data_IF_182755547023
#
_entry.id   IF_182755547023
#
_cell.length_a   1.000
_cell.length_b   1.000
_cell.length_c   1.000
_cell.angle_alpha   90.00
_cell.angle_beta   90.00
_cell.angle_gamma   90.00
#
_symmetry.space_group_name_H-M   'P 1'
#
loop_
_entity.id
_entity.type
_entity.pdbx_description
1 polymer ?
#
# COMPACT_ATOMS: atom_id res chain seq x y z
N UNK A 1 30.54 35.49 90.13
CA UNK A 1 29.21 34.87 89.74
C UNK A 1 29.42 34.42 87.51
N UNK A 2 29.35 33.46 87.19
CA UNK A 2 29.21 32.74 85.37
C UNK A 2 30.32 32.96 85.13
N UNK A 3 30.70 32.14 84.69
CA UNK A 3 30.40 31.05 83.67
C UNK A 3 30.46 31.32 82.30
N UNK A 4 30.77 30.71 81.19
CA UNK A 4 30.89 29.79 80.45
C UNK A 4 31.37 29.63 78.60
N UNK A 5 32.32 29.04 77.99
CA UNK A 5 32.86 28.93 76.43
C UNK A 5 31.94 29.47 75.91
N UNK A 6 32.18 29.45 74.44
CA UNK A 6 32.70 28.97 73.56
C UNK A 6 32.82 29.51 72.22
N UNK A 7 34.32 29.10 71.83
CA UNK A 7 34.77 28.38 70.51
C UNK A 7 34.30 28.65 69.39
N UNK A 8 35.50 28.34 68.39
CA UNK A 8 35.20 28.45 66.93
C UNK A 8 34.15 27.83 65.89
N UNK A 9 33.60 28.40 65.07
CA UNK A 9 34.13 27.63 63.62
C UNK A 9 33.70 29.09 62.53
N UNK A 10 34.52 28.25 61.40
CA UNK A 10 34.64 28.92 60.05
C UNK A 10 34.06 27.65 59.44
N UNK A 11 32.55 28.38 58.79
CA UNK A 11 32.24 27.65 58.22
C UNK A 11 32.27 28.11 56.10
N UNK A 12 32.99 27.37 55.69
CA UNK A 12 32.60 27.60 54.28
C UNK A 12 31.40 27.10 53.72
N UNK A 13 30.84 27.90 53.30
CA UNK A 13 29.44 27.83 52.28
C UNK A 13 30.23 26.83 51.02
N UNK A 14 29.94 26.01 51.07
CA UNK A 14 29.83 24.57 50.03
C UNK A 14 29.11 23.89 49.72
N UNK A 15 27.93 24.33 49.27
CA UNK A 15 27.06 23.60 49.07
C UNK A 15 25.64 24.48 48.07
N UNK A 16 25.10 24.11 46.65
CA UNK A 16 25.28 23.04 46.22
C UNK A 16 24.65 23.47 44.55
N UNK A 17 25.53 23.75 43.41
CA UNK A 17 24.74 23.82 42.19
C UNK A 17 24.09 22.76 41.91
N UNK A 18 22.55 22.65 41.80
CA UNK A 18 21.50 21.41 41.28
C UNK A 18 22.06 21.78 40.08
N UNK A 19 22.81 21.18 39.33
CA UNK A 19 22.53 20.71 37.90
C UNK A 19 21.33 20.41 37.88
N UNK A 20 20.29 21.25 37.30
CA UNK A 20 19.18 21.16 37.04
C UNK A 20 19.72 20.28 35.20
N UNK A 21 19.96 18.85 35.31
CA UNK A 21 19.97 18.23 34.32
C UNK A 21 18.82 18.80 33.35
N UNK A 22 18.46 19.40 33.04
CA UNK A 22 17.41 19.86 31.58
C UNK A 22 17.33 18.21 30.94
N UNK A 23 16.34 17.22 31.60
CA UNK A 23 15.47 16.26 30.83
C UNK A 23 15.68 17.31 28.78
N UNK A 24 16.74 16.73 28.44
CA UNK A 24 16.86 17.00 26.97
C UNK A 24 15.71 16.20 26.31
N UNK A 25 14.69 16.39 26.10
CA UNK A 25 13.16 15.84 25.73
C UNK A 25 13.83 15.35 24.30
N UNK A 26 14.24 14.55 24.02
CA UNK A 26 14.67 13.83 22.79
C UNK A 26 13.39 13.78 21.88
N UNK A 27 13.32 15.23 21.02
CA UNK A 27 12.28 15.50 20.38
C UNK A 27 12.22 14.24 19.27
N UNK A 28 11.40 13.46 19.32
CA UNK A 28 11.16 12.31 18.32
C UNK A 28 10.71 12.88 17.13
N UNK A 29 11.60 12.68 16.09
CA UNK A 29 11.67 12.77 15.11
C UNK A 29 11.03 11.82 14.03
N UNK A 30 9.93 12.38 13.86
CA UNK A 30 9.12 11.76 12.90
C UNK A 30 8.44 12.48 11.65
N UNK A 31 8.76 11.66 10.92
CA UNK A 31 7.93 12.17 9.25
C UNK A 31 7.22 11.35 8.72
N UNK A 32 6.35 12.51 7.81
CA UNK A 32 5.38 11.27 7.49
C UNK A 32 5.79 11.64 5.53
N UNK A 33 5.65 10.53 4.73
CA UNK A 33 5.97 10.70 3.20
C UNK A 33 4.56 10.19 2.61
N UNK A 34 4.09 10.53 2.00
CA UNK A 34 4.70 11.79 1.39
C UNK A 34 3.99 12.86 1.73
N UNK A 35 4.32 14.56 1.91
CA UNK A 35 4.25 15.46 2.65
C UNK A 35 2.89 16.25 2.11
N UNK A 36 2.57 15.57 0.88
CA UNK A 36 1.34 16.47 0.49
C UNK A 36 0.53 14.90 0.13
N UNK A 37 -0.36 14.92 -0.19
CA UNK A 37 -1.43 14.13 -1.51
C UNK A 37 -2.29 14.90 -2.51
N UNK A 38 -2.45 14.20 -3.80
CA UNK A 38 -3.11 14.97 -4.97
C UNK A 38 -3.89 13.14 -5.12
N UNK A 39 -5.19 13.39 -5.41
CA UNK A 39 -5.99 12.45 -5.93
C UNK A 39 -6.60 12.73 -6.80
N UNK A 40 -6.76 11.85 -8.31
CA UNK A 40 -7.84 12.07 -8.58
C UNK A 40 -8.69 10.97 -9.37
N UNK A 41 -9.77 11.28 -9.53
CA UNK A 41 -10.75 10.22 -9.56
C UNK A 41 -10.79 9.46 -8.17
N UNK A 42 -12.72 8.68 -8.46
CA UNK A 42 -12.96 7.94 -7.16
C UNK A 42 -12.25 6.92 -6.99
N UNK A 43 -11.13 6.45 -8.01
CA UNK A 43 -10.54 5.18 -7.63
C UNK A 43 -9.03 5.37 -7.09
N UNK A 44 -8.66 6.81 -6.85
CA UNK A 44 -7.32 7.06 -6.49
C UNK A 44 -7.03 6.51 -5.02
N UNK A 45 -5.97 6.52 -4.56
CA UNK A 45 -5.32 6.25 -2.92
C UNK A 45 -4.30 6.44 -2.73
N UNK A 46 -4.02 6.42 -1.55
CA UNK A 46 -2.34 6.95 -0.94
C UNK A 46 -1.87 6.36 0.48
N UNK A 47 -1.21 5.63 0.30
CA UNK A 47 -0.69 4.70 1.52
C UNK A 47 0.06 6.21 2.17
N UNK A 48 0.00 6.76 3.30
CA UNK A 48 0.84 7.32 4.17
C UNK A 48 2.16 6.24 4.54
N UNK A 49 3.78 6.52 4.87
CA UNK A 49 4.60 6.28 5.38
C UNK A 49 4.21 6.73 6.91
N UNK A 50 4.47 6.52 7.93
CA UNK A 50 5.02 7.21 8.82
C UNK A 50 6.32 6.85 9.51
N UNK A 51 7.32 7.42 9.56
CA UNK A 51 8.97 6.81 9.90
C UNK A 51 9.04 8.09 11.29
N UNK A 52 9.63 7.10 12.55
CA UNK A 52 10.44 8.01 13.58
C UNK A 52 11.63 7.44 13.11
N UNK A 53 12.45 8.16 14.29
CA UNK A 53 13.79 7.53 14.40
C UNK A 53 13.85 6.93 15.86
N UNK A 54 14.35 5.99 16.07
CA UNK A 54 15.31 5.33 17.35
C UNK A 54 16.73 5.25 16.83
N UNK A 55 17.62 5.87 18.08
CA UNK A 55 19.32 5.62 18.29
C UNK A 55 19.45 6.01 16.63
N UNK A 56 19.06 6.66 15.65
CA UNK A 56 19.18 7.06 14.24
C UNK A 56 18.88 6.00 13.32
N UNK A 57 18.18 5.20 13.70
CA UNK A 57 17.52 3.66 13.15
C UNK A 57 16.14 4.40 12.87
N UNK A 58 15.65 4.12 11.16
CA UNK A 58 14.16 4.21 10.94
C UNK A 58 13.80 3.35 11.69
N UNK A 59 12.73 4.00 12.07
CA UNK A 59 11.72 3.09 12.29
C UNK A 59 9.93 3.23 11.78
N UNK A 60 9.63 1.90 11.47
CA UNK A 60 7.80 2.26 10.71
C UNK A 60 7.00 2.47 12.11
N UNK A 61 6.03 3.45 12.32
CA UNK A 61 5.35 4.06 13.03
C UNK A 61 3.99 4.40 12.33
N UNK A 62 3.80 3.64 10.93
CA UNK A 62 2.65 3.86 10.23
C UNK A 62 1.60 2.89 10.72
N UNK A 63 1.50 2.09 11.67
CA UNK A 63 0.39 1.41 12.14
C UNK A 63 0.24 1.84 13.76
N UNK A 64 1.27 2.70 14.12
CA UNK A 64 1.00 3.35 15.50
C UNK A 64 0.49 5.00 15.37
N UNK A 65 0.69 5.43 14.42
CA UNK A 65 -0.03 6.45 14.62
C UNK A 65 -1.65 6.71 14.16
N UNK A 66 -2.18 7.57 15.15
CA UNK A 66 -3.83 7.93 14.46
C UNK A 66 -4.24 8.67 13.34
N UNK A 67 -4.90 8.51 12.59
CA UNK A 67 -5.21 9.29 11.88
C UNK A 67 -6.67 10.15 11.18
N UNK A 68 -7.08 11.31 10.93
CA UNK A 68 -8.04 12.12 11.17
C UNK A 68 -8.36 13.03 9.76
N UNK A 69 -8.90 12.99 9.17
CA UNK A 69 -9.60 13.66 8.19
C UNK A 69 -9.97 15.37 8.83
N UNK A 70 -10.15 16.27 8.74
CA UNK A 70 -10.48 17.44 9.14
C UNK A 70 -12.12 17.70 8.39
N UNK A 71 -11.94 17.26 6.91
CA UNK A 71 -12.97 16.97 5.95
C UNK A 71 -13.44 15.48 5.73
N UNK A 72 -14.11 14.46 6.83
CA UNK A 72 -14.36 13.24 6.18
C UNK A 72 -15.44 12.77 4.82
N UNK A 73 -16.21 14.22 4.67
CA UNK A 73 -16.79 14.00 3.64
C UNK A 73 -16.04 14.35 2.06
N UNK A 74 -14.70 14.49 2.13
CA UNK A 74 -13.98 14.57 1.13
C UNK A 74 -13.20 13.45 0.54
N UNK A 75 -12.07 13.51 1.88
CA UNK A 75 -11.36 12.25 2.18
C UNK A 75 -11.84 11.51 3.53
N UNK A 76 -11.49 10.11 3.18
CA UNK A 76 -11.53 9.42 4.53
C UNK A 76 -9.69 8.80 4.93
N UNK A 77 -9.64 8.36 5.99
CA UNK A 77 -8.19 7.90 6.14
C UNK A 77 -8.43 6.85 6.93
N UNK A 78 -7.50 5.32 6.30
CA UNK A 78 -7.56 4.04 7.57
C UNK A 78 -7.12 4.52 8.82
N UNK A 79 -6.96 3.70 9.61
CA UNK A 79 -6.08 3.05 10.51
C UNK A 79 -5.02 2.84 10.09
N UNK A 80 -4.76 1.81 8.82
CA UNK A 80 -3.40 1.67 8.28
C UNK A 80 -2.90 2.39 7.97
N UNK A 81 -3.14 4.16 7.56
CA UNK A 81 -2.81 5.65 7.22
C UNK A 81 -3.14 5.10 5.20
N UNK A 82 -4.05 4.75 5.00
CA UNK A 82 -4.25 4.74 4.05
C UNK A 82 -5.53 5.57 3.16
N UNK A 83 -5.23 6.85 2.68
CA UNK A 83 -6.17 7.95 1.81
C UNK A 83 -7.02 8.10 0.52
N UNK A 84 -8.31 7.67 1.41
CA UNK A 84 -9.32 7.23 0.17
C UNK A 84 -10.35 8.91 -0.24
N UNK A 85 -10.80 8.86 -1.50
CA UNK A 85 -11.49 10.37 -1.89
C UNK A 85 -12.92 9.87 -1.65
N UNK A 86 -13.77 10.70 -1.23
CA UNK A 86 -15.34 11.16 -1.14
C UNK A 86 -15.93 12.13 -1.99
N UNK A 87 -14.94 12.41 -1.93
CA UNK A 87 -15.33 13.97 -3.15
C UNK A 87 -14.42 14.71 -3.38
N UNK A 88 -14.77 15.52 -4.63
CA UNK A 88 -13.56 16.60 -4.93
C UNK A 88 -13.53 18.03 -3.85
N UNK A 89 -12.54 18.09 -3.85
CA UNK A 89 -12.39 19.59 -2.31
C UNK A 89 -10.62 19.70 -1.98
N UNK A 90 -10.89 20.47 -0.96
CA UNK A 90 -9.35 20.00 -0.09
C UNK A 90 -9.80 20.00 1.03
N UNK A 91 -8.72 19.10 2.09
CA UNK A 91 -8.94 18.55 3.26
C UNK A 91 -7.44 18.17 3.80
N UNK A 92 -7.33 18.30 5.34
CA UNK A 92 -5.81 17.94 6.06
C UNK A 92 -6.25 16.86 6.61
N UNK A 93 -5.23 15.86 6.65
CA UNK A 93 -5.05 14.91 7.19
C UNK A 93 -4.26 14.98 8.38
N UNK A 94 -4.65 14.94 9.83
CA UNK A 94 -3.71 14.97 10.66
C UNK A 94 -3.43 13.47 11.14
N UNK A 95 -1.78 13.42 11.04
CA UNK A 95 -0.78 12.19 11.68
C UNK A 95 -0.80 12.49 13.07
N UNK A 96 -1.19 11.76 13.98
CA UNK A 96 -1.09 12.23 15.18
C UNK A 96 -0.37 10.49 16.24
N UNK A 97 1.24 10.72 16.42
CA UNK A 97 2.33 9.92 16.85
C UNK A 97 2.17 10.16 18.23
N UNK A 98 2.34 10.04 19.33
CA UNK A 98 2.70 10.05 20.40
C UNK A 98 1.62 11.64 20.87
N UNK A 99 3.22 12.61 20.99
CA UNK A 99 2.54 14.27 21.33
C UNK A 99 2.96 14.60 19.95
N UNK A 100 3.26 14.29 18.74
CA UNK A 100 3.48 14.81 17.35
C UNK A 100 2.60 14.52 16.85
N UNK A 101 1.99 15.99 16.07
CA UNK A 101 1.11 15.98 14.90
C UNK A 101 1.17 16.44 13.88
N UNK A 102 1.55 15.93 12.77
CA UNK A 102 1.81 16.03 11.40
C UNK A 102 0.61 16.00 10.74
N UNK A 103 0.48 17.37 9.64
CA UNK A 103 -0.80 17.61 8.81
C UNK A 103 -0.26 17.69 7.69
N UNK A 104 -0.77 16.97 6.71
CA UNK A 104 -0.94 16.30 5.51
C UNK A 104 -1.91 16.78 4.93
N UNK A 105 -1.78 17.99 3.69
CA UNK A 105 -2.65 18.30 2.89
C UNK A 105 -2.93 17.81 1.77
N UNK A 106 -3.85 17.23 1.62
CA UNK A 106 -5.39 16.36 0.38
C UNK A 106 -5.79 17.58 -0.17
N UNK A 107 -5.89 17.57 -1.81
CA UNK A 107 -6.41 17.54 -2.68
C UNK A 107 -7.22 16.61 -3.37
N UNK A 108 -8.08 16.65 -3.72
CA UNK A 108 -9.11 15.23 -4.71
C UNK A 108 -9.77 16.34 -5.59
N UNK A 109 -9.10 16.43 -6.94
CA UNK A 109 -10.00 16.30 -8.64
C UNK A 109 -10.70 15.34 -8.99
N UNK A 110 -11.48 15.61 -10.09
CA UNK A 110 -11.93 14.63 -11.37
C UNK A 110 -12.60 13.57 -10.41
N UNK A 111 -13.20 13.22 -9.21
CA UNK A 111 -13.82 12.71 -8.38
C UNK A 111 -14.83 12.14 -9.63
N UNK A 112 -16.02 12.84 -9.70
CA UNK A 112 -17.39 12.49 -10.56
C UNK A 112 -16.78 12.61 -12.19
N UNK A 113 -15.89 12.91 -12.21
CA UNK A 113 -14.82 12.47 -13.99
C UNK A 113 -15.72 11.01 -14.33
N UNK A 114 -16.60 11.02 -15.29
CA UNK A 114 -17.03 9.37 -15.77
C UNK A 114 -15.27 8.81 -16.03
N UNK A 115 -14.51 7.72 -15.69
CA UNK A 115 -13.26 7.44 -16.54
C UNK A 115 -13.54 5.62 -16.55
N UNK A 116 -13.84 5.51 -18.13
CA UNK A 116 -13.86 3.89 -18.57
C UNK A 116 -12.76 3.35 -17.79
N UNK A 117 -13.02 1.93 -17.62
CA UNK A 117 -11.95 0.80 -16.89
C UNK A 117 -11.28 0.48 -17.99
N UNK A 118 -10.17 0.45 -18.66
CA UNK A 118 -9.09 0.13 -19.22
C UNK A 118 -8.72 -1.42 -19.04
N UNK A 119 -8.97 -2.00 -19.93
CA UNK A 119 -8.22 -3.50 -19.45
C UNK A 119 -7.01 -3.72 -18.99
N UNK A 120 -5.95 -3.26 -19.74
CA UNK A 120 -4.33 -3.39 -19.40
C UNK A 120 -4.27 -2.26 -18.06
N UNK A 121 -4.72 -1.54 -17.09
CA UNK A 121 -4.03 -0.44 -16.65
C UNK A 121 -5.16 -0.78 -15.41
N UNK A 122 -6.47 -1.68 -15.45
CA UNK A 122 -7.15 -1.57 -14.39
C UNK A 122 -8.02 -3.44 -13.90
N UNK A 123 -7.97 -4.04 -14.96
CA UNK A 123 -8.61 -5.02 -15.08
C UNK A 123 -7.66 -6.37 -15.17
N UNK A 124 -6.63 -6.13 -15.62
CA UNK A 124 -5.40 -7.09 -16.20
C UNK A 124 -4.33 -7.25 -14.66
N UNK A 125 -4.16 -6.43 -13.71
CA UNK A 125 -3.25 -6.47 -13.02
C UNK A 125 -4.14 -6.89 -11.65
N UNK A 126 -5.57 -7.37 -11.96
CA UNK A 126 -6.38 -7.73 -10.74
C UNK A 126 -5.69 -9.25 -10.95
N UNK A 127 -5.31 -9.99 -12.18
CA UNK A 127 -5.26 -11.47 -12.80
C UNK A 127 -3.84 -12.06 -11.36
N UNK A 128 -2.62 -10.82 -11.68
CA UNK A 128 -1.80 -10.90 -10.62
C UNK A 128 -2.05 -11.15 -9.18
N UNK A 129 -2.41 -9.97 -8.88
CA UNK A 129 -3.44 -9.27 -7.34
C UNK A 129 -3.69 -10.55 -6.56
N UNK A 130 -4.63 -11.86 -7.75
CA UNK A 130 -5.43 -12.42 -6.88
C UNK A 130 -4.77 -14.24 -7.43
N UNK A 131 -3.21 -14.04 -7.95
CA UNK A 131 -3.11 -15.21 -8.48
C UNK A 131 -3.52 -16.48 -8.95
N UNK A 132 -4.64 -15.04 -10.11
CA UNK A 132 -4.96 -16.56 -10.82
C UNK A 132 -4.60 -17.10 -12.13
N UNK A 133 -3.65 -15.82 -12.54
CA UNK A 133 -2.19 -15.79 -13.48
C UNK A 133 -1.12 -17.16 -13.07
N UNK A 134 -0.79 -17.03 -11.64
CA UNK A 134 0.07 -18.09 -11.09
C UNK A 134 0.09 -19.08 -12.23
N UNK A 135 1.49 -20.02 -11.61
CA UNK A 135 1.82 -21.39 -12.38
C UNK A 135 0.90 -22.97 -11.89
N UNK A 136 -0.11 -22.21 -10.35
CA UNK A 136 -0.68 -23.57 -10.14
C UNK A 136 -2.14 -23.12 -10.82
N UNK A 137 -2.70 -22.11 -11.05
CA UNK A 137 -3.96 -21.70 -11.78
C UNK A 137 -3.78 -21.80 -13.32
N UNK A 138 -4.29 -20.38 -13.84
CA UNK A 138 -4.87 -21.00 -15.18
C UNK A 138 -3.31 -19.92 -15.94
N UNK A 139 -1.98 -19.38 -15.12
CA UNK A 139 -0.55 -19.39 -15.52
C UNK A 139 -0.34 -20.45 -16.24
N UNK A 140 -0.64 -21.93 -16.14
CA UNK A 140 0.22 -23.08 -15.87
C UNK A 140 0.05 -23.49 -17.66
N UNK A 141 1.20 -24.03 -18.21
CA UNK A 141 1.55 -23.96 -19.68
C UNK A 141 0.37 -23.99 -20.41
N UNK A 142 -0.85 -25.12 -20.01
CA UNK A 142 -1.99 -25.67 -20.36
C UNK A 142 -3.52 -25.36 -19.97
N UNK A 143 -3.27 -24.04 -19.06
CA UNK A 143 -4.04 -23.72 -18.70
C UNK A 143 -4.61 -24.37 -17.38
N UNK A 144 -5.90 -23.99 -17.41
CA UNK A 144 -7.22 -25.05 -16.09
C UNK A 144 -8.44 -24.77 -16.74
N UNK A 145 -8.93 -25.61 -16.67
CA UNK A 145 -10.60 -25.77 -17.28
C UNK A 145 -10.99 -25.38 -18.44
N UNK A 146 -9.77 -25.18 -19.47
CA UNK A 146 -9.95 -24.88 -20.70
C UNK A 146 -9.69 -23.29 -20.54
N UNK A 147 -9.24 -22.59 -19.70
CA UNK A 147 -8.76 -20.92 -19.27
C UNK A 147 -7.59 -20.95 -19.13
N UNK A 148 -6.75 -20.40 -19.62
CA UNK A 148 -5.55 -20.12 -19.81
C UNK A 148 -5.38 -18.68 -19.96
N UNK A 149 -4.21 -18.00 -18.94
CA UNK A 149 -3.71 -16.58 -18.77
C UNK A 149 -2.17 -16.67 -19.06
N UNK A 150 -1.52 -15.75 -19.68
CA UNK A 150 -0.42 -16.00 -19.78
C UNK A 150 0.74 -15.48 -17.83
N UNK A 151 1.70 -16.41 -17.79
CA UNK A 151 2.29 -16.24 -17.00
C UNK A 151 2.40 -14.86 -16.05
N UNK A 152 1.54 -14.31 -14.89
CA UNK A 152 2.04 -13.18 -13.92
C UNK A 152 2.04 -12.40 -15.42
N UNK A 153 0.64 -12.07 -16.02
CA UNK A 153 0.02 -11.30 -16.58
C UNK A 153 1.35 -10.24 -17.73
N UNK A 154 2.15 -11.40 -18.53
CA UNK A 154 3.33 -10.98 -19.40
C UNK A 154 2.71 -10.71 -20.15
N UNK A 155 1.40 -11.21 -21.09
CA UNK A 155 0.82 -10.37 -22.60
C UNK A 155 -0.53 -10.09 -22.13
N UNK A 156 -0.78 -9.25 -22.43
CA UNK A 156 -2.31 -8.31 -22.00
C UNK A 156 -2.91 -8.63 -23.15
N UNK A 157 -2.86 -8.64 -24.36
CA UNK A 157 -3.08 -9.06 -25.61
C UNK A 157 -3.94 -10.80 -25.43
N UNK A 158 -3.11 -11.83 -25.24
CA UNK A 158 -3.48 -12.73 -25.16
C UNK A 158 -4.61 -12.76 -23.94
N UNK A 159 -4.57 -12.23 -22.91
CA UNK A 159 -5.23 -12.40 -21.68
C UNK A 159 -6.40 -11.83 -21.99
N UNK A 160 -6.73 -10.62 -23.04
CA UNK A 160 -7.98 -10.20 -23.16
C UNK A 160 -8.97 -10.85 -24.24
N UNK A 161 -8.01 -11.78 -25.16
CA UNK A 161 -8.52 -12.30 -26.13
C UNK A 161 -9.28 -13.92 -25.27
N UNK A 162 -8.46 -14.58 -24.74
CA UNK A 162 -8.89 -15.70 -23.61
C UNK A 162 -10.13 -15.30 -22.72
N UNK A 163 -10.02 -13.96 -22.35
CA UNK A 163 -11.11 -13.46 -21.60
C UNK A 163 -12.33 -13.65 -22.35
N UNK A 164 -12.13 -12.26 -23.51
CA UNK A 164 -13.07 -11.99 -23.81
C UNK A 164 -13.75 -12.94 -25.44
N UNK A 165 -12.66 -13.59 -25.92
CA UNK A 165 -13.19 -14.24 -27.08
C UNK A 165 -13.57 -15.65 -26.85
N UNK A 166 -12.68 -16.38 -26.35
CA UNK A 166 -12.58 -18.05 -26.02
C UNK A 166 -14.29 -18.32 -25.10
N UNK A 167 -14.48 -19.54 -25.32
CA UNK A 167 -15.65 -20.24 -24.84
C UNK A 167 -17.22 -19.42 -25.23
N UNK A 168 -17.14 -19.42 -26.42
CA UNK A 168 -17.99 -17.94 -27.04
C UNK A 168 -18.44 -16.61 -26.24
N UNK A 169 -17.27 -16.07 -25.58
CA UNK A 169 -17.31 -14.91 -24.74
C UNK A 169 -17.85 -14.68 -23.48
N UNK A 170 -18.63 -16.25 -23.19
CA UNK A 170 -19.23 -16.58 -21.72
C UNK A 170 -18.34 -16.07 -20.59
N UNK A 171 -17.01 -15.74 -20.60
CA UNK A 171 -16.23 -15.17 -19.64
C UNK A 171 -16.15 -14.01 -19.16
N UNK A 172 -16.29 -13.23 -20.20
CA UNK A 172 -16.33 -11.39 -19.76
C UNK A 172 -17.75 -11.30 -20.88
N UNK A 173 -18.88 -11.54 -20.42
CA UNK A 173 -20.40 -11.27 -21.17
C UNK A 173 -20.62 -9.72 -21.52
N UNK A 174 -20.55 -8.86 -21.98
CA UNK A 174 -21.51 -7.42 -21.55
C UNK A 174 -22.45 -7.34 -21.22
N UNK A 175 -23.62 -8.28 -22.28
CA UNK A 175 -25.21 -8.85 -22.26
C UNK A 175 -25.59 -9.19 -21.26
N UNK A 176 -25.26 -9.81 -20.38
CA UNK A 176 -25.15 -9.80 -19.05
C UNK A 176 -23.98 -10.31 -17.94
N UNK A 177 -23.46 -8.77 -17.20
CA UNK A 177 -22.01 -8.83 -16.63
C UNK A 177 -21.88 -9.65 -15.67
N UNK A 178 -22.99 -9.94 -14.88
CA UNK A 178 -23.67 -10.28 -13.84
C UNK A 178 -23.07 -12.44 -13.44
N UNK A 179 -23.58 -12.52 -15.06
CA UNK A 179 -23.92 -14.06 -15.53
C UNK A 179 -22.19 -14.06 -15.88
N UNK A 180 -21.10 -13.84 -16.40
CA UNK A 180 -19.77 -13.27 -16.59
C UNK A 180 -19.45 -14.71 -15.82
N UNK A 181 -18.84 -15.65 -16.75
CA UNK A 181 -17.78 -17.06 -15.49
C UNK A 181 -17.09 -16.14 -14.84
N UNK A 182 -16.08 -15.29 -15.21
CA UNK A 182 -14.91 -14.73 -14.09
C UNK A 182 -15.41 -14.17 -13.14
N UNK A 183 -16.75 -13.68 -13.40
CA UNK A 183 -17.51 -12.94 -11.84
C UNK A 183 -17.60 -14.53 -11.06
N UNK A 184 -18.59 -14.81 -11.75
CA UNK A 184 -19.28 -15.92 -10.95
C UNK A 184 -18.21 -16.89 -9.87
N UNK A 185 -17.48 -17.44 -10.79
CA UNK A 185 -15.81 -18.20 -10.34
C UNK A 185 -15.16 -17.52 -9.68
N UNK A 186 -14.75 -16.34 -9.87
CA UNK A 186 -14.00 -15.58 -8.65
C UNK A 186 -14.87 -14.91 -7.17
N UNK A 187 -16.44 -14.74 -7.63
CA UNK A 187 -17.05 -14.67 -6.07
C UNK A 187 -17.00 -16.02 -5.18
N UNK A 188 -17.03 -16.95 -6.13
CA UNK A 188 -17.71 -18.41 -6.02
C UNK A 188 -18.65 -18.67 -5.52
N UNK A 189 -19.98 -17.95 -6.70
CA UNK A 189 -20.98 -18.40 -6.68
C UNK A 189 -21.81 -19.66 -7.36
N UNK A 190 -20.48 -19.73 -7.78
CA UNK A 190 -20.63 -21.22 -8.61
C UNK A 190 -18.59 -22.20 -8.45
N UNK A 191 -18.86 -23.39 -8.49
CA UNK A 191 -17.47 -24.09 -8.15
C UNK A 191 -16.45 -23.54 -8.96
N UNK A 192 -15.38 -23.22 -8.20
CA UNK A 192 -14.01 -22.83 -8.69
C UNK A 192 -12.83 -23.37 -7.90
N UNK A 193 -12.21 -24.31 -8.78
CA UNK A 193 -10.82 -25.18 -8.04
C UNK A 193 -9.60 -24.17 -7.12
N UNK A 194 -9.51 -23.00 -7.94
CA UNK A 194 -8.98 -22.11 -7.07
C UNK A 194 -9.69 -20.74 -5.61
N UNK A 195 -10.58 -21.54 -5.36
CA UNK A 195 -11.42 -21.08 -4.15
C UNK A 195 -11.84 -19.41 -4.73
N UNK A 196 -12.87 -18.90 -3.72
CA UNK A 196 -13.03 -17.63 -3.93
C UNK A 196 -11.81 -16.37 -4.17
N UNK A 197 -11.65 -15.57 -4.99
CA UNK A 197 -10.29 -15.02 -4.96
C UNK A 197 -10.71 -13.48 -5.56
N UNK A 198 -11.60 -13.23 -5.82
CA UNK A 198 -12.76 -11.77 -6.28
C UNK A 198 -13.96 -11.59 -5.49
N UNK A 199 -13.98 -11.25 -4.35
CA UNK A 199 -15.33 -11.33 -3.64
C UNK A 199 -16.34 -10.26 -4.13
N UNK A 200 -17.65 -10.53 -4.09
CA UNK A 200 -18.86 -9.57 -4.87
C UNK A 200 -18.82 -8.67 -4.05
N UNK A 201 -19.00 -7.53 -4.12
CA UNK A 201 -19.18 -5.95 -3.57
C UNK A 201 -17.81 -5.38 -3.28
N UNK A 202 -16.30 -6.09 -3.60
CA UNK A 202 -15.24 -5.37 -3.25
C UNK A 202 -14.91 -4.60 -4.33
N UNK A 203 -14.04 -3.59 -3.87
CA UNK A 203 -13.62 -2.46 -5.04
C UNK A 203 -13.33 -3.02 -6.84
N UNK A 204 -12.55 -4.65 -6.69
CA UNK A 204 -12.15 -5.21 -7.52
C UNK A 204 -12.82 -5.83 -8.29
N UNK A 205 -13.99 -6.69 -7.76
CA UNK A 205 -15.17 -7.17 -8.35
C UNK A 205 -15.69 -5.94 -9.05
N UNK A 206 -16.14 -4.88 -8.19
CA UNK A 206 -16.59 -3.40 -9.39
C UNK A 206 -16.07 -3.12 -10.50
N UNK A 207 -14.68 -3.19 -10.46
CA UNK A 207 -13.52 -3.14 -11.18
C UNK A 207 -13.78 -3.47 -12.79
N UNK A 208 -13.62 -5.22 -12.30
CA UNK A 208 -14.07 -6.07 -13.42
C UNK A 208 -15.35 -5.86 -13.60
N UNK A 209 -16.68 -5.83 -13.23
CA UNK A 209 -18.03 -5.88 -13.01
C UNK A 209 -18.20 -4.74 -13.99
N UNK A 210 -17.67 -3.29 -13.91
CA UNK A 210 -17.98 -2.46 -14.13
C UNK A 210 -17.46 -2.53 -15.95
N UNK A 211 -16.01 -3.20 -16.10
CA UNK A 211 -15.36 -3.02 -17.09
C UNK A 211 -16.08 -4.12 -18.34
N UNK A 212 -16.56 -5.29 -17.29
CA UNK A 212 -17.61 -5.58 -18.61
C UNK A 212 -18.87 -4.97 -19.14
N UNK A 213 -19.71 -4.64 -17.92
CA UNK A 213 -20.62 -3.68 -18.42
C UNK A 213 -20.46 -2.67 -19.57
N UNK A 214 -19.32 -2.07 -19.73
CA UNK A 214 -18.50 -0.96 -20.33
C UNK A 214 -18.34 -1.45 -21.86
N UNK A 215 -18.62 -2.94 -21.89
CA UNK A 215 -18.46 -3.19 -23.18
C UNK A 215 -17.59 -4.62 -23.05
N UNK A 216 -16.49 -4.71 -22.12
CA UNK A 216 -15.15 -5.24 -22.33
C UNK A 216 -14.18 -4.95 -22.86
N UNK A 217 -14.32 -3.54 -22.95
CA UNK A 217 -13.17 -2.79 -24.29
C UNK A 217 -11.55 -3.24 -24.24
N UNK A 218 -10.98 -3.26 -24.62
CA UNK A 218 -9.64 -3.57 -24.84
C UNK A 218 -8.91 -2.33 -24.23
N UNK A 219 -8.96 -1.43 -24.84
CA UNK A 219 -8.70 0.06 -24.76
C UNK A 219 -9.05 0.84 -24.53
N UNK A 220 -8.98 2.39 -23.47
CA UNK A 220 -9.51 3.57 -23.45
C UNK A 220 -8.55 4.32 -24.52
N UNK A 221 -9.37 5.39 -25.23
CA UNK A 221 -8.35 6.34 -26.11
C UNK A 221 -7.73 7.06 -25.23
N UNK A 222 -6.35 7.14 -25.79
CA UNK A 222 -5.00 8.48 -25.12
C UNK A 222 -4.96 7.63 -23.27
N UNK A 223 -5.51 5.98 -22.85
CA UNK A 223 -5.24 5.79 -21.57
C UNK A 223 -3.37 6.07 -21.77
N UNK A 224 -3.45 6.12 -20.52
CA UNK A 224 -1.28 6.50 -20.41
C UNK A 224 -1.13 5.40 -20.07
N UNK A 225 0.09 5.15 -20.77
CA UNK A 225 0.95 4.11 -20.34
C UNK A 225 1.85 3.74 -18.87
N UNK A 226 1.71 2.56 -18.64
CA UNK A 226 2.83 2.42 -17.55
C UNK A 226 4.48 2.79 -18.16
N UNK A 227 5.06 3.68 -17.68
CA UNK A 227 6.49 3.83 -17.11
C UNK A 227 7.56 2.94 -16.40
N UNK A 228 7.18 3.02 -15.05
CA UNK A 228 7.80 2.08 -14.44
C UNK A 228 6.96 2.11 -13.13
N UNK A 229 7.68 1.58 -12.17
CA UNK A 229 7.20 0.97 -10.72
C UNK A 229 8.55 1.71 -9.84
N UNK A 230 8.06 2.26 -8.69
CA UNK A 230 9.02 2.71 -7.17
C UNK A 230 8.29 2.15 -6.55
N UNK A 231 9.21 1.86 -5.14
CA UNK A 231 9.29 1.34 -3.86
C UNK A 231 10.15 2.16 -3.40
N UNK A 232 9.23 2.52 -1.86
CA UNK A 232 9.55 3.05 -0.92
C UNK A 232 9.19 2.18 0.42
N UNK A 233 10.17 2.45 1.75
CA UNK A 233 11.88 2.74 1.07
C UNK A 233 12.33 1.83 0.63
N UNK A 234 13.50 1.92 -0.37
CA UNK A 234 14.32 1.35 -0.99
C UNK A 234 15.26 0.19 0.23
N UNK A 235 15.93 1.02 0.96
CA UNK A 235 16.34 0.31 1.89
C UNK A 235 15.60 0.46 3.34
N UNK A 236 16.19 -0.94 4.34
CA UNK A 236 16.06 -0.86 5.95
C UNK A 236 16.40 -1.75 6.95
N UNK A 237 17.28 -1.09 7.66
CA UNK A 237 17.82 -1.78 8.42
C UNK A 237 16.15 -2.08 9.65
N UNK A 238 16.37 -3.45 9.79
CA UNK A 238 15.00 -3.62 11.07
C UNK A 238 15.79 -4.93 12.02
N UNK A 239 14.81 -4.35 13.14
CA UNK A 239 15.15 -4.78 14.89
C UNK A 239 14.33 -6.67 14.78
N UNK A 240 14.13 -7.38 15.11
CA UNK A 240 13.76 -9.07 14.97
C UNK A 240 12.33 -8.17 15.60
N UNK A 241 11.77 -8.85 14.79
CA UNK A 241 10.02 -9.02 14.55
C UNK A 241 9.50 -7.90 14.66
N UNK A 242 10.13 -6.73 13.69
CA UNK A 242 9.54 -5.45 13.58
C UNK A 242 8.63 -5.16 12.24
N UNK A 243 8.35 -4.69 11.76
CA UNK A 243 6.97 -4.22 10.37
C UNK A 243 7.66 -3.06 10.11
N UNK A 244 7.62 -3.13 8.85
CA UNK A 244 7.95 -1.90 7.88
C UNK A 244 6.74 -2.36 7.13
N UNK A 245 6.12 -0.68 6.79
CA UNK A 245 4.90 -0.55 5.52
C UNK A 245 5.61 0.04 4.34
N UNK A 246 5.70 -0.87 3.15
CA UNK A 246 6.19 -0.36 2.07
C UNK A 246 5.14 0.42 0.99
N UNK A 247 5.45 0.89 0.12
CA UNK A 247 4.40 2.17 -1.02
C UNK A 247 4.96 1.80 -2.36
N UNK A 248 4.41 0.74 -3.10
CA UNK A 248 4.35 0.72 -4.44
C UNK A 248 4.12 1.91 -5.21
N UNK A 249 4.88 2.65 -5.79
CA UNK A 249 4.27 4.12 -6.99
C UNK A 249 4.49 3.74 -8.08
N UNK A 250 3.29 4.07 -9.56
CA UNK A 250 3.21 3.71 -10.65
C UNK A 250 3.16 5.25 -11.02
N UNK A 251 4.65 4.77 -12.30
CA UNK A 251 4.51 6.63 -13.27
C UNK A 251 4.19 5.98 -14.31
N UNK A 252 3.09 7.03 -15.11
CA UNK A 252 2.53 6.73 -16.26
C UNK A 252 3.50 8.22 -17.39
N UNK A 253 2.80 7.63 -18.82
CA UNK A 253 3.49 8.45 -19.40
C UNK A 253 3.12 9.76 -19.83
N UNK A 254 1.79 10.34 -19.04
CA UNK A 254 1.46 11.35 -18.84
C UNK A 254 1.53 12.27 -17.58
N UNK A 255 2.24 11.77 -16.68
CA UNK A 255 3.34 12.12 -15.79
C UNK A 255 2.44 12.18 -14.95
N UNK A 256 1.26 11.00 -14.52
CA UNK A 256 0.60 10.70 -13.45
C UNK A 256 1.30 9.45 -12.56
N UNK A 257 0.72 9.31 -11.89
CA UNK A 257 1.50 8.67 -10.25
C UNK A 257 0.12 7.93 -9.74
N UNK A 258 0.22 7.06 -9.48
CA UNK A 258 -0.97 6.01 -8.81
C UNK A 258 -0.24 5.51 -7.82
N UNK A 259 -0.55 5.23 -6.63
CA UNK A 259 0.08 4.11 -5.77
C UNK A 259 -1.05 2.61 -5.98
N UNK A 260 -0.15 1.39 -5.92
CA UNK A 260 -0.19 0.37 -6.40
C UNK A 260 0.15 -0.49 -5.69
N UNK A 261 0.29 -0.23 -3.92
CA UNK A 261 0.66 -1.25 -3.47
C UNK A 261 -0.16 -2.13 -3.10
N UNK A 262 -1.49 -1.92 -2.98
CA UNK A 262 -2.67 -2.72 -3.00
C UNK A 262 -2.88 -3.77 -4.35
N UNK A 263 -1.95 -3.53 -5.40
CA UNK A 263 -2.20 -4.24 -6.89
C UNK A 263 -1.35 -4.73 -7.00
N UNK A 264 0.58 -4.54 -6.45
CA UNK A 264 1.23 -5.39 -6.50
C UNK A 264 1.19 -6.61 -6.08
N UNK A 265 1.67 -7.61 -6.63
CA UNK A 265 2.25 -8.78 -6.37
C UNK A 265 3.37 -8.52 -5.65
N UNK A 266 3.72 -9.38 -4.36
CA UNK A 266 5.24 -9.24 -3.32
C UNK A 266 5.64 -10.42 -3.65
N UNK A 267 6.58 -10.47 -3.48
CA UNK A 267 7.90 -11.94 -2.65
C UNK A 267 8.81 -11.31 -1.90
N UNK A 268 8.94 -12.25 -1.14
CA UNK A 268 11.13 -12.21 -0.72
C UNK A 268 11.56 -13.61 -1.01
N UNK A 269 13.08 -12.94 -1.22
CA UNK A 269 13.91 -13.74 -1.60
C UNK A 269 14.09 -15.01 -0.68
N UNK A 270 13.97 -14.39 0.64
CA UNK A 270 14.41 -15.30 1.59
C UNK A 270 13.48 -15.10 3.33
N UNK A 271 12.02 -15.79 2.95
CA UNK A 271 11.15 -15.39 3.59
C UNK A 271 11.07 -15.76 5.05
N UNK A 272 12.10 -16.63 5.03
CA UNK A 272 12.43 -17.01 7.09
C UNK A 272 12.98 -16.05 7.65
N UNK A 273 13.83 -15.06 6.94
CA UNK A 273 14.46 -13.55 7.52
C UNK A 273 13.53 -12.48 7.43
N UNK A 274 12.91 -12.37 6.36
CA UNK A 274 12.09 -11.01 6.08
C UNK A 274 10.62 -11.72 4.97
N UNK A 275 9.24 -11.24 5.90
CA UNK A 275 8.16 -11.93 5.05
C UNK A 275 7.28 -10.72 4.59
N UNK A 276 7.06 -10.98 3.46
CA UNK A 276 5.96 -9.58 2.96
C UNK A 276 4.62 -10.24 2.44
N UNK A 277 3.26 -9.18 3.16
CA UNK A 277 1.79 -9.70 3.03
C UNK A 277 1.80 -9.22 1.85
N UNK A 278 0.27 -9.12 1.56
CA UNK A 278 -0.25 -8.95 0.35
C UNK A 278 -1.03 -7.17 0.26
N UNK A 279 -0.80 -6.66 1.42
CA UNK A 279 -0.75 -5.55 1.06
C UNK A 279 0.76 -4.37 1.67
N UNK A 280 1.58 -5.04 1.68
CA UNK A 280 3.01 -4.56 1.36
C UNK A 280 3.58 -4.21 2.96
N UNK A 281 3.38 -5.18 3.71
CA UNK A 281 3.27 -5.20 5.54
C UNK A 281 4.93 -5.69 5.09
N UNK A 282 6.30 -5.27 5.37
CA UNK A 282 6.91 -6.32 5.30
C UNK A 282 7.13 -6.69 7.46
N UNK A 283 7.62 -8.05 7.64
CA UNK A 283 7.90 -8.17 8.83
C UNK A 283 9.01 -8.75 9.13
N UNK A 284 9.79 -8.65 9.95
CA UNK A 284 11.07 -9.15 10.06
C UNK A 284 10.63 -10.32 11.00
N UNK A 285 11.48 -11.51 10.65
CA UNK A 285 11.68 -12.78 11.51
C UNK A 285 12.38 -12.76 12.54
N UNK A 286 12.46 -13.69 13.25
CA UNK A 286 13.55 -14.01 14.57
C UNK A 286 14.54 -13.96 14.21
N UNK A 287 14.95 -14.49 13.11
CA UNK A 287 16.91 -14.35 12.88
C UNK A 287 16.92 -13.38 11.92
N UNK A 288 18.24 -13.03 12.54
CA UNK A 288 19.01 -12.36 11.50
C UNK A 288 19.65 -12.66 10.25
N UNK A 289 19.94 -11.43 9.39
CA UNK A 289 19.40 -12.12 7.82
C UNK A 289 19.50 -11.25 6.87
N UNK A 290 19.83 -10.97 5.87
CA UNK A 290 19.26 -10.39 4.54
C UNK A 290 18.48 -10.64 3.75
N UNK A 291 17.36 -10.08 3.14
CA UNK A 291 16.52 -10.51 2.02
C UNK A 291 15.84 -8.95 1.41
N UNK A 292 15.27 -9.43 0.11
CA UNK A 292 15.20 -8.57 -0.76
C UNK A 292 13.43 -8.61 -0.72
N UNK A 293 12.68 -7.49 -0.68
CA UNK A 293 11.16 -7.49 -0.96
C UNK A 293 11.06 -7.09 -2.17
N UNK A 294 10.33 -8.23 -3.45
CA UNK A 294 10.47 -7.14 -4.83
C UNK A 294 8.93 -7.55 -4.77
N UNK A 295 8.29 -6.19 -5.14
CA UNK A 295 7.01 -5.92 -5.71
C UNK A 295 6.75 -5.70 -7.34
N UNK A 296 5.62 -6.05 -8.27
CA UNK A 296 5.62 -6.35 -9.38
C UNK A 296 4.30 -5.86 -9.95
N UNK A 297 4.39 -5.14 -10.25
CA UNK A 297 3.31 -4.46 -11.17
C UNK A 297 3.44 -4.20 -12.93
N UNK A 298 2.30 -4.60 -13.40
CA UNK A 298 2.41 -4.37 -15.07
C UNK A 298 3.95 -5.28 -15.36
N UNK A 299 4.77 -6.19 -15.33
CA UNK A 299 5.54 -6.54 -15.85
C UNK A 299 6.87 -5.19 -15.36
N UNK A 300 6.66 -4.76 -14.61
CA UNK A 300 7.19 -3.65 -13.84
C UNK A 300 8.32 -4.49 -12.45
N UNK A 301 9.41 -3.89 -12.25
CA UNK A 301 9.68 -4.49 -10.69
C UNK A 301 10.30 -3.54 -9.72
N UNK A 302 9.83 -3.32 -8.43
CA UNK A 302 11.18 -2.58 -7.57
C UNK A 302 11.16 -3.08 -6.19
N UNK A 303 12.45 -2.65 -5.39
CA UNK A 303 12.55 -4.01 -4.39
C UNK A 303 13.31 -2.92 -3.10
N UNK A 304 12.59 -3.68 -1.74
CA UNK A 304 13.13 -3.17 -0.48
C UNK A 304 14.08 -4.26 -0.07
N UNK A 305 15.32 -3.79 0.06
CA UNK A 305 16.47 -4.85 0.53
C UNK A 305 16.08 -4.68 2.46
N UNK A 306 16.27 -5.56 2.76
CA UNK A 306 16.11 -5.45 4.64
C UNK A 306 17.09 -6.41 5.05
N UNK A 307 17.83 -5.56 5.88
CA UNK A 307 18.85 -6.31 7.09
C UNK A 307 18.23 -6.48 8.22
N UNK A 308 18.19 -7.64 8.75
CA UNK A 308 17.76 -7.85 10.32
C UNK A 308 18.34 -8.18 11.26
#
# INVERSE_FOLDING_TARGET
MKSLLYQCLVCLLLCSAVSARAAETSQQTVSVHPEQVQLSGKRARQQLLVTGLNNKQSIDRTRDGQYQSDQPAVVQVTSAGVIEPVSNGTATVTVTDGAVKIKVPVVVKDFDKQTLIDFERDVHPLFSRFSCNGGSCHGKQRGQGGFQLSMFAFDPEFDYGALTKESRGRRASPLAPDQSLVLLKGAGKIPHGGGKKLPEGSKYYNIMEQWIAEGATRSVAEAPKLVKISAEPTERIMQPKTKQQMVVTAFYSDGSTRDVTDLAEYMSSESVYVSVDEHGLVTAGSLMGEASIMARYMGNFASLNVTV
#
